data_IF_502453234221
#
_entry.id   IF_502453234221
#
_cell.length_a   1.000
_cell.length_b   1.000
_cell.length_c   1.000
_cell.angle_alpha   90.00
_cell.angle_beta   90.00
_cell.angle_gamma   90.00
#
_symmetry.space_group_name_H-M   'P 1'
#
loop_
_entity.id
_entity.type
_entity.pdbx_description
1 polymer ?
#
# COMPACT_ATOMS: atom_id res chain seq x y z
N UNK A 1 -43.73 33.38 -13.79
CA UNK A 1 -43.15 32.27 -13.10
C UNK A 1 -42.00 31.38 -13.31
N UNK A 2 -41.26 31.74 -12.66
CA UNK A 2 -40.34 30.47 -13.34
C UNK A 2 -40.15 29.18 -12.59
N UNK A 3 -40.29 28.14 -13.56
CA UNK A 3 -40.17 26.84 -13.36
C UNK A 3 -38.94 26.83 -12.87
N UNK A 4 -38.35 26.24 -12.04
CA UNK A 4 -36.94 25.70 -11.30
C UNK A 4 -36.68 24.22 -12.34
N UNK A 5 -35.76 24.33 -13.21
CA UNK A 5 -35.74 22.85 -13.58
C UNK A 5 -34.93 21.88 -12.28
N UNK A 6 -36.03 20.94 -12.19
CA UNK A 6 -35.56 19.85 -11.43
C UNK A 6 -34.27 18.94 -12.03
N UNK A 7 -33.25 19.35 -11.20
CA UNK A 7 -31.53 19.09 -11.79
C UNK A 7 -32.05 17.48 -11.16
N UNK A 8 -32.23 16.51 -11.78
CA UNK A 8 -32.48 14.94 -11.15
C UNK A 8 -31.05 14.63 -10.67
N UNK A 9 -30.50 14.20 -9.93
CA UNK A 9 -29.59 13.53 -8.75
C UNK A 9 -29.02 12.90 -9.67
N UNK A 10 -27.99 12.55 -10.00
CA UNK A 10 -27.80 11.26 -11.06
C UNK A 10 -27.30 9.87 -9.65
N UNK A 11 -27.86 8.90 -9.98
CA UNK A 11 -27.76 8.04 -9.25
C UNK A 11 -26.23 7.29 -9.77
N UNK A 12 -25.66 6.84 -8.25
CA UNK A 12 -24.52 6.90 -8.20
C UNK A 12 -24.86 5.39 -8.82
N UNK A 13 -23.40 5.22 -10.02
CA UNK A 13 -23.88 3.81 -10.89
C UNK A 13 -23.05 2.52 -9.75
N UNK A 14 -24.19 1.44 -9.82
CA UNK A 14 -23.97 0.33 -9.48
C UNK A 14 -23.00 -0.49 -10.34
N UNK A 15 -21.75 -0.85 -10.26
CA UNK A 15 -21.25 -1.40 -10.88
C UNK A 15 -21.69 -3.42 -10.95
N UNK A 16 -22.14 -3.65 -11.88
CA UNK A 16 -22.22 -5.34 -12.36
C UNK A 16 -21.03 -6.10 -12.84
N UNK A 17 -21.18 -7.01 -12.77
CA UNK A 17 -19.91 -7.80 -12.68
C UNK A 17 -19.79 -8.04 -14.44
N UNK A 18 -20.49 -7.48 -15.13
CA UNK A 18 -20.08 -7.26 -16.79
C UNK A 18 -19.23 -6.12 -16.81
N UNK A 19 -19.80 -4.73 -16.15
CA UNK A 19 -18.84 -4.01 -15.86
C UNK A 19 -17.52 -3.57 -15.47
N UNK A 20 -17.52 -4.90 -14.33
CA UNK A 20 -16.03 -5.41 -14.24
C UNK A 20 -15.12 -5.60 -15.46
N UNK A 21 -15.77 -6.90 -16.26
CA UNK A 21 -14.96 -6.89 -17.29
C UNK A 21 -14.51 -6.02 -18.43
N UNK A 22 -15.50 -4.98 -18.61
CA UNK A 22 -15.13 -3.94 -19.72
C UNK A 22 -13.74 -3.09 -18.88
N UNK A 23 -13.99 -2.30 -17.45
CA UNK A 23 -13.10 -1.66 -16.68
C UNK A 23 -11.95 -2.46 -16.89
N UNK A 24 -11.51 -3.83 -16.72
CA UNK A 24 -10.53 -4.51 -16.83
C UNK A 24 -9.71 -4.97 -17.82
N UNK A 25 -10.79 -4.45 -18.94
CA UNK A 25 -10.37 -4.75 -20.68
C UNK A 25 -9.27 -3.79 -20.58
N UNK A 26 -9.88 -2.58 -20.31
CA UNK A 26 -9.13 -0.69 -20.64
C UNK A 26 -8.08 -0.76 -20.15
N UNK A 27 -8.22 -1.62 -18.49
CA UNK A 27 -6.95 -0.96 -17.44
C UNK A 27 -6.13 -1.64 -17.94
N UNK A 28 -6.16 -3.34 -18.87
CA UNK A 28 -5.03 -3.62 -19.04
C UNK A 28 -4.34 -3.44 -20.11
N UNK A 29 -4.93 -2.90 -21.26
CA UNK A 29 -4.46 -2.08 -21.97
C UNK A 29 -3.88 -0.55 -22.05
N UNK A 30 -4.65 -0.02 -20.86
CA UNK A 30 -4.23 1.77 -20.71
C UNK A 30 -2.91 1.94 -19.70
N UNK A 31 -3.05 0.39 -18.84
CA UNK A 31 -2.14 0.69 -18.18
C UNK A 31 -1.65 1.75 -17.42
N UNK A 32 -3.11 2.47 -16.60
CA UNK A 32 -2.50 3.87 -15.81
C UNK A 32 -1.46 3.72 -14.87
N UNK A 33 -1.00 3.13 -14.24
CA UNK A 33 0.16 2.92 -13.47
C UNK A 33 1.59 3.32 -14.39
N UNK A 34 1.70 3.20 -15.41
CA UNK A 34 2.66 3.46 -16.53
C UNK A 34 2.87 5.05 -16.83
N UNK A 35 1.36 5.77 -17.00
CA UNK A 35 1.26 6.59 -17.80
C UNK A 35 2.37 7.98 -16.23
N UNK A 36 3.09 8.92 -17.03
CA UNK A 36 4.11 9.95 -16.07
C UNK A 36 3.41 10.55 -15.00
N UNK A 37 4.20 10.66 -14.48
CA UNK A 37 3.99 11.69 -12.83
C UNK A 37 2.74 13.05 -13.17
N UNK A 38 1.71 13.19 -12.93
CA UNK A 38 0.64 13.92 -12.80
C UNK A 38 -0.60 13.60 -13.86
N UNK A 39 -0.41 12.45 -14.82
CA UNK A 39 -0.91 11.90 -16.12
C UNK A 39 -1.79 10.48 -15.66
N UNK A 40 -1.55 10.41 -14.24
CA UNK A 40 -2.19 8.77 -13.75
C UNK A 40 -3.77 9.22 -13.99
N UNK A 41 -4.06 10.86 -13.32
CA UNK A 41 -5.41 11.18 -13.44
C UNK A 41 -6.56 10.63 -14.39
N UNK A 42 -6.05 11.74 -15.49
CA UNK A 42 -6.05 11.60 -16.66
C UNK A 42 -6.06 10.32 -17.39
N UNK A 43 -5.59 9.42 -17.53
CA UNK A 43 -5.66 8.20 -17.96
C UNK A 43 -6.81 6.83 -17.37
N UNK A 44 -6.98 7.17 -16.01
CA UNK A 44 -7.98 7.36 -15.60
C UNK A 44 -9.69 7.58 -16.00
N UNK A 45 -9.32 9.39 -16.82
CA UNK A 45 -10.58 10.00 -17.07
C UNK A 45 -10.52 8.96 -18.15
N UNK A 46 -9.82 8.78 -19.03
CA UNK A 46 -10.05 7.81 -20.55
C UNK A 46 -10.45 6.84 -20.14
N UNK A 47 -10.24 6.25 -19.23
CA UNK A 47 -10.82 4.75 -19.13
C UNK A 47 -12.06 4.56 -18.53
N UNK A 48 -12.57 6.14 -17.76
CA UNK A 48 -13.95 6.07 -16.98
C UNK A 48 -14.89 6.54 -18.38
N UNK A 49 -14.46 7.32 -19.44
CA UNK A 49 -15.25 7.57 -20.44
C UNK A 49 -15.27 6.41 -21.43
N UNK A 50 -14.40 5.56 -21.83
CA UNK A 50 -14.11 3.79 -22.78
C UNK A 50 -15.34 2.79 -21.95
N UNK A 51 -15.28 2.96 -20.59
CA UNK A 51 -16.05 2.19 -19.69
C UNK A 51 -17.19 2.44 -19.91
N UNK A 52 -17.79 3.48 -19.84
CA UNK A 52 -19.19 4.19 -19.96
C UNK A 52 -20.04 4.06 -21.16
N UNK A 53 -19.11 4.29 -22.32
CA UNK A 53 -19.63 4.09 -23.56
C UNK A 53 -19.71 2.25 -23.58
N UNK A 54 -18.78 1.65 -22.96
CA UNK A 54 -18.87 -0.27 -23.38
C UNK A 54 -20.12 -0.71 -22.86
N UNK A 55 -20.60 0.29 -21.42
CA UNK A 55 -21.82 0.21 -20.74
C UNK A 55 -23.05 0.37 -21.47
N UNK A 56 -22.96 1.78 -22.05
CA UNK A 56 -24.02 2.10 -22.61
C UNK A 56 -24.62 1.15 -23.92
N UNK A 57 -23.36 0.67 -24.86
CA UNK A 57 -23.38 -0.38 -25.78
C UNK A 57 -24.12 -1.46 -26.04
N UNK A 58 -23.37 -2.07 -24.45
CA UNK A 58 -23.95 -3.67 -24.30
C UNK A 58 -25.10 -4.10 -22.96
N UNK A 59 -25.40 -2.92 -22.16
CA UNK A 59 -26.13 -3.19 -21.29
C UNK A 59 -27.86 -2.49 -21.63
N UNK A 60 -28.98 -2.93 -21.62
CA UNK A 60 -29.98 -2.49 -22.10
C UNK A 60 -30.63 -1.71 -20.55
N UNK A 61 -29.96 -0.36 -20.70
CA UNK A 61 -30.04 0.38 -19.83
C UNK A 61 -30.18 1.82 -19.53
N UNK A 62 -30.42 2.78 -18.67
CA UNK A 62 -30.15 4.21 -18.87
C UNK A 62 -28.46 4.07 -19.14
N UNK A 63 -28.15 5.31 -19.63
CA UNK A 63 -26.32 5.38 -19.94
C UNK A 63 -25.98 5.70 -18.48
N UNK A 64 -24.68 4.97 -17.97
CA UNK A 64 -23.92 5.43 -16.90
C UNK A 64 -22.71 6.47 -17.09
N UNK A 65 -22.69 7.55 -16.69
CA UNK A 65 -21.45 8.38 -16.62
C UNK A 65 -20.38 8.35 -15.73
N UNK A 66 -19.60 6.93 -15.54
CA UNK A 66 -18.64 7.04 -14.69
C UNK A 66 -17.83 7.97 -14.47
N UNK A 67 -17.12 8.23 -13.70
CA UNK A 67 -15.77 9.20 -13.21
C UNK A 67 -14.52 8.49 -12.92
N UNK A 68 -13.44 9.22 -13.03
CA UNK A 68 -12.01 8.32 -12.90
C UNK A 68 -12.21 7.87 -11.58
N UNK A 69 -12.70 8.59 -10.78
CA UNK A 69 -12.52 8.14 -9.25
C UNK A 69 -13.14 7.25 -8.71
N UNK A 70 -14.05 6.63 -9.37
CA UNK A 70 -15.41 5.84 -9.41
C UNK A 70 -14.81 4.18 -9.85
N UNK A 71 -14.01 5.06 -11.15
CA UNK A 71 -13.61 3.42 -12.37
C UNK A 71 -12.10 2.67 -11.16
N UNK A 72 -11.35 4.05 -10.94
CA UNK A 72 -9.73 3.76 -9.92
C UNK A 72 -10.64 2.96 -8.52
N UNK A 73 -11.41 3.12 -7.80
CA UNK A 73 -11.82 2.96 -6.34
C UNK A 73 -12.67 1.56 -6.99
N UNK A 74 -13.58 0.79 -7.85
CA UNK A 74 -13.89 -0.26 -7.86
C UNK A 74 -12.42 -1.56 -8.82
N UNK A 75 -11.69 -0.78 -9.18
CA UNK A 75 -10.32 -1.56 -9.71
C UNK A 75 -9.37 -2.08 -8.70
N UNK A 76 -9.64 -0.94 -7.20
CA UNK A 76 -8.63 -1.24 -5.66
C UNK A 76 -9.20 -2.29 -5.79
N UNK A 77 -10.87 -2.31 -5.57
CA UNK A 77 -11.44 -3.23 -4.98
C UNK A 77 -11.29 -4.46 -5.27
N UNK A 78 -11.56 -4.60 -6.62
CA UNK A 78 -11.53 -6.04 -7.69
C UNK A 78 -9.72 -6.93 -7.01
N UNK A 79 -8.46 -5.95 -7.01
CA UNK A 79 -7.60 -6.50 -7.10
C UNK A 79 -7.26 -6.59 -5.73
N UNK A 80 -7.76 -5.93 -4.93
CA UNK A 80 -7.93 -6.48 -3.35
C UNK A 80 -8.46 -8.22 -2.95
N UNK A 81 -9.87 -7.90 -3.67
CA UNK A 81 -10.70 -9.19 -3.26
C UNK A 81 -9.55 -10.22 -3.85
N UNK A 82 -8.89 -10.16 -4.90
CA UNK A 82 -8.21 -11.15 -5.65
C UNK A 82 -7.01 -11.64 -5.30
N UNK A 83 -6.28 -10.83 -5.09
CA UNK A 83 -5.45 -10.78 -4.08
C UNK A 83 -5.63 -11.57 -2.73
N UNK A 84 -6.67 -11.45 -2.32
CA UNK A 84 -7.12 -12.44 -1.04
C UNK A 84 -7.40 -13.64 -1.30
N UNK A 85 -7.42 -14.32 -2.33
CA UNK A 85 -8.19 -15.26 -3.02
C UNK A 85 -9.47 -15.40 -2.90
N UNK A 86 -9.87 -14.47 -2.29
CA UNK A 86 -11.61 -14.30 -1.93
C UNK A 86 -12.54 -13.86 -3.28
N UNK A 87 -12.07 -14.13 -4.44
CA UNK A 87 -12.77 -13.94 -5.72
C UNK A 87 -14.19 -14.34 -6.09
N UNK A 88 -14.23 -15.72 -5.10
CA UNK A 88 -15.66 -16.34 -5.05
C UNK A 88 -16.84 -15.82 -4.27
N UNK A 89 -16.42 -14.68 -3.33
CA UNK A 89 -17.36 -13.75 -3.07
C UNK A 89 -18.08 -12.50 -3.15
N UNK A 90 -17.39 -12.00 -5.10
CA UNK A 90 -17.92 -11.55 -5.75
C UNK A 90 -19.06 -12.38 -6.51
N UNK A 91 -19.04 -13.30 -6.69
CA UNK A 91 -20.04 -14.48 -7.73
C UNK A 91 -21.33 -14.36 -7.02
N UNK A 92 -21.42 -13.88 -6.05
CA UNK A 92 -23.12 -13.44 -5.83
C UNK A 92 -24.31 -13.01 -6.35
N UNK A 93 -23.55 -11.83 -7.93
CA UNK A 93 -24.74 -11.28 -8.35
C UNK A 93 -24.57 -11.49 -10.11
N UNK A 94 -23.42 -12.56 -10.54
CA UNK A 94 -23.00 -12.98 -11.60
C UNK A 94 -23.30 -13.67 -12.55
N UNK A 95 -22.68 -13.51 -13.55
CA UNK A 95 -22.56 -15.30 -14.75
C UNK A 95 -21.58 -15.30 -14.61
N UNK A 96 -21.20 -17.12 -15.13
CA UNK A 96 -20.32 -17.28 -14.58
C UNK A 96 -19.29 -17.08 -16.17
N UNK A 97 -19.69 -16.66 -17.03
CA UNK A 97 -18.87 -16.52 -17.88
C UNK A 97 -18.14 -15.12 -17.81
N UNK A 98 -18.91 -14.03 -17.39
CA UNK A 98 -18.45 -12.11 -17.27
C UNK A 98 -17.10 -13.29 -15.67
N UNK A 99 -17.30 -13.96 -15.03
CA UNK A 99 -16.26 -14.30 -13.77
C UNK A 99 -14.98 -14.84 -14.76
N UNK A 100 -15.06 -16.25 -15.65
CA UNK A 100 -14.41 -16.74 -16.10
C UNK A 100 -13.10 -15.36 -16.72
N UNK A 101 -14.11 -14.64 -17.60
CA UNK A 101 -13.39 -13.74 -17.69
C UNK A 101 -12.26 -12.70 -17.08
N UNK A 102 -13.35 -12.20 -15.91
CA UNK A 102 -12.52 -11.47 -15.14
C UNK A 102 -10.76 -12.17 -14.66
N UNK A 103 -11.63 -13.47 -14.21
CA UNK A 103 -9.85 -13.46 -13.70
C UNK A 103 -8.94 -13.51 -14.03
N UNK A 104 -8.44 -14.04 -15.69
CA UNK A 104 -7.01 -13.85 -16.41
C UNK A 104 -7.14 -12.46 -16.74
N UNK A 105 -7.83 -11.59 -16.79
CA UNK A 105 -7.50 -9.87 -16.48
C UNK A 105 -6.98 -9.40 -15.38
N UNK A 106 -7.49 -9.93 -14.17
CA UNK A 106 -6.72 -9.55 -13.16
C UNK A 106 -5.39 -9.89 -11.96
N UNK A 107 -5.24 -11.57 -13.11
CA UNK A 107 -3.48 -11.92 -13.06
C UNK A 107 -2.66 -11.30 -13.91
N UNK A 108 -3.14 -11.18 -15.56
CA UNK A 108 -2.63 -10.39 -16.29
C UNK A 108 -2.13 -9.19 -15.92
N UNK A 109 -3.27 -8.20 -15.69
CA UNK A 109 -2.93 -6.89 -14.34
C UNK A 109 -2.16 -6.93 -13.38
N UNK A 110 -2.30 -8.02 -12.42
CA UNK A 110 -1.13 -7.93 -11.24
C UNK A 110 0.34 -8.33 -11.91
N UNK A 111 0.11 -9.30 -12.66
CA UNK A 111 1.66 -9.44 -13.30
C UNK A 111 2.51 -8.18 -14.29
N UNK A 112 1.10 -7.37 -14.80
CA UNK A 112 2.23 -6.12 -15.45
C UNK A 112 2.30 -4.98 -14.80
N UNK A 113 1.17 -4.82 -13.62
CA UNK A 113 1.50 -3.59 -12.39
C UNK A 113 2.68 -3.80 -11.93
N UNK A 114 3.19 -2.92 -11.43
CA UNK A 114 4.23 -2.85 -10.23
C UNK A 114 3.59 -2.53 -8.84
N UNK A 115 4.07 -3.59 -7.79
CA UNK A 115 3.17 -4.18 -6.65
C UNK A 115 2.94 -2.23 -6.12
N UNK A 116 3.75 -1.17 -5.96
CA UNK A 116 3.43 -0.36 -5.91
C UNK A 116 1.57 0.70 -6.14
N UNK A 117 1.19 -0.48 -7.40
CA UNK A 117 0.08 0.17 -7.33
C UNK A 117 -1.24 -0.40 -6.79
N UNK A 118 -1.16 -1.53 -5.93
CA UNK A 118 -1.84 -1.81 -5.14
C UNK A 118 -1.13 -2.11 -3.78
N UNK A 119 -0.18 -0.92 -3.44
CA UNK A 119 0.53 -0.77 -2.06
C UNK A 119 -1.40 -0.17 -0.94
N UNK A 120 -1.55 -1.21 0.26
CA UNK A 120 -1.45 -1.07 0.97
C UNK A 120 -1.22 0.27 1.54
N UNK A 121 -2.20 0.94 2.35
CA UNK A 121 -1.91 2.47 3.59
C UNK A 121 -1.54 2.58 4.29
N UNK A 122 -1.46 1.54 5.18
CA UNK A 122 -0.97 1.12 6.51
C UNK A 122 -0.14 -0.66 6.54
N UNK A 123 0.94 -0.41 7.67
CA UNK A 123 1.89 -1.50 7.80
C UNK A 123 1.03 -2.68 8.32
N UNK A 124 0.75 -3.28 8.20
CA UNK A 124 0.57 -5.09 8.56
C UNK A 124 1.64 -5.31 9.97
N UNK A 125 1.82 -6.27 10.62
CA UNK A 125 2.85 -7.36 10.96
C UNK A 125 3.94 -7.63 10.04
N UNK A 126 3.27 -8.51 9.21
CA UNK A 126 4.60 -8.86 7.71
C UNK A 126 5.37 -7.32 7.42
N UNK A 127 4.40 -6.45 7.31
CA UNK A 127 5.37 -5.32 6.76
C UNK A 127 6.50 -4.94 7.82
N UNK A 128 5.80 -4.82 8.96
CA UNK A 128 6.80 -4.62 10.47
C UNK A 128 8.40 -5.58 10.33
N UNK A 129 7.44 -7.06 10.20
CA UNK A 129 8.89 -7.69 10.54
C UNK A 129 9.97 -7.19 9.19
N UNK A 130 9.54 -7.41 7.97
CA UNK A 130 10.71 -6.86 6.64
C UNK A 130 11.11 -5.60 6.93
N UNK A 131 10.60 -4.67 7.77
CA UNK A 131 11.12 -3.53 8.11
C UNK A 131 12.20 -3.60 9.13
N UNK A 132 11.57 -4.13 10.04
CA UNK A 132 12.76 -4.35 11.36
C UNK A 132 13.87 -5.58 10.67
N UNK A 133 13.91 -6.58 9.70
CA UNK A 133 15.14 -7.12 8.90
C UNK A 133 15.79 -6.40 8.58
N UNK A 134 15.42 -5.22 7.96
CA UNK A 134 16.13 -4.61 6.95
C UNK A 134 16.67 -3.62 8.21
N UNK A 135 16.15 -2.66 9.00
CA UNK A 135 16.71 -2.10 10.04
C UNK A 135 17.73 -2.82 11.12
N UNK A 136 17.68 -4.24 11.10
CA UNK A 136 18.38 -5.06 11.75
C UNK A 136 19.91 -4.84 10.78
N UNK A 137 20.19 -5.20 9.72
CA UNK A 137 21.07 -5.34 8.90
C UNK A 137 21.71 -4.04 8.86
N UNK A 138 21.17 -2.94 8.36
CA UNK A 138 21.11 -1.40 8.06
C UNK A 138 22.48 -0.97 9.33
N UNK A 139 21.75 -0.95 10.45
CA UNK A 139 21.82 -0.48 11.57
C UNK A 139 22.12 1.07 11.52
N UNK A 140 20.78 1.90 11.53
CA UNK A 140 20.85 3.23 10.75
C UNK A 140 21.09 4.03 12.14
N UNK A 141 20.86 3.31 13.76
CA UNK A 141 21.44 4.47 14.45
C UNK A 141 22.74 4.45 14.60
N UNK A 142 23.70 3.76 13.45
CA UNK A 142 25.11 4.04 13.33
C UNK A 142 25.51 4.76 12.20
N UNK A 143 24.51 5.56 11.57
CA UNK A 143 25.14 6.53 10.82
C UNK A 143 25.21 7.86 10.76
N UNK A 144 25.59 8.30 10.10
CA UNK A 144 26.62 9.69 10.59
C UNK A 144 25.01 10.44 9.61
N UNK A 145 24.76 10.04 8.59
CA UNK A 145 23.42 10.32 7.56
C UNK A 145 22.26 9.03 7.97
N UNK A 146 21.61 9.26 9.04
CA UNK A 146 19.99 8.26 9.51
C UNK A 146 19.27 8.94 8.44
N UNK A 147 19.04 9.77 7.95
CA UNK A 147 18.11 10.10 6.83
C UNK A 147 18.14 8.97 5.73
N UNK A 148 19.60 9.24 5.11
CA UNK A 148 20.03 8.85 3.93
C UNK A 148 20.28 6.99 4.25
N UNK A 149 20.37 6.47 5.35
CA UNK A 149 20.17 5.20 5.51
C UNK A 149 18.59 4.73 5.58
N UNK A 150 17.73 5.55 5.61
CA UNK A 150 16.40 5.04 5.98
C UNK A 150 15.48 5.19 4.53
N UNK A 151 15.92 6.36 3.87
CA UNK A 151 15.31 5.91 2.48
C UNK A 151 16.42 4.62 1.62
N UNK A 152 17.78 4.28 2.26
CA UNK A 152 18.20 2.98 1.61
C UNK A 152 17.35 1.91 1.94
N UNK A 153 17.09 1.49 3.26
CA UNK A 153 16.25 0.66 3.83
C UNK A 153 14.27 0.95 2.47
N UNK A 154 14.01 1.84 2.85
CA UNK A 154 12.79 2.20 2.29
C UNK A 154 12.70 1.73 0.64
N UNK A 155 14.11 2.20 0.06
CA UNK A 155 14.24 1.51 -0.78
C UNK A 155 14.61 -0.13 -1.37
N UNK A 156 14.96 -0.62 -0.58
CA UNK A 156 15.12 -2.12 -0.64
C UNK A 156 13.67 -2.93 -0.10
N UNK A 157 12.90 -1.99 0.64
CA UNK A 157 11.47 -2.68 0.62
C UNK A 157 11.00 -2.93 -0.01
N UNK A 158 10.90 -1.80 -1.35
CA UNK A 158 10.20 -1.40 -2.63
C UNK A 158 10.15 -2.87 -2.91
N UNK A 159 11.62 -3.85 -2.74
CA UNK A 159 12.10 -4.38 -3.89
C UNK A 159 11.32 -5.88 -3.56
N UNK A 160 11.02 -6.22 -2.27
CA UNK A 160 10.32 -7.73 -1.86
C UNK A 160 8.68 -7.72 -1.90
N UNK A 161 8.86 -8.52 -2.67
CA UNK A 161 7.44 -9.09 -3.25
C UNK A 161 6.40 -9.02 -1.97
N UNK A 162 6.81 -9.42 -0.60
CA UNK A 162 5.82 -9.62 0.23
C UNK A 162 5.43 -8.21 1.24
N UNK A 163 6.51 -7.24 0.53
CA UNK A 163 6.30 -5.49 1.19
C UNK A 163 5.09 -4.84 0.60
N UNK A 164 3.87 -4.66 1.58
CA UNK A 164 2.85 -4.44 0.55
C UNK A 164 2.22 -2.96 0.62
N UNK A 165 3.39 -2.08 1.26
CA UNK A 165 3.22 -0.37 1.15
C UNK A 165 3.97 -0.16 0.47
N UNK A 166 3.90 1.46 0.27
CA UNK A 166 4.32 2.34 -0.56
C UNK A 166 4.98 3.44 0.08
N UNK A 167 6.09 3.55 0.89
CA UNK A 167 6.43 4.14 1.89
C UNK A 167 8.01 5.24 2.07
N UNK A 168 7.94 6.37 1.92
CA UNK A 168 9.57 6.50 2.03
C UNK A 168 10.04 6.49 3.46
N UNK A 169 11.94 7.20 3.48
CA UNK A 169 12.35 6.90 4.34
C UNK A 169 11.59 7.63 5.52
N UNK A 170 11.22 8.46 5.20
CA UNK A 170 10.68 9.32 6.13
C UNK A 170 9.27 8.77 7.38
N UNK A 171 8.43 8.07 6.59
CA UNK A 171 7.47 6.93 7.14
C UNK A 171 7.86 5.68 7.83
N UNK A 172 8.89 5.10 7.36
CA UNK A 172 9.58 3.67 7.44
C UNK A 172 10.07 4.55 9.13
N UNK A 173 10.91 5.12 9.36
CA UNK A 173 11.92 5.58 10.36
C UNK A 173 10.76 6.35 11.33
N UNK A 174 9.35 6.41 10.70
CA UNK A 174 8.40 7.19 12.03
C UNK A 174 7.42 6.08 12.57
N UNK A 175 7.11 4.75 11.28
CA UNK A 175 6.64 3.59 12.35
C UNK A 175 7.89 2.78 13.05
N UNK A 176 9.17 2.96 12.52
CA UNK A 176 10.04 1.86 13.45
C UNK A 176 10.24 2.83 14.85
N UNK A 177 10.15 4.20 15.21
CA UNK A 177 10.38 4.98 16.14
C UNK A 177 8.80 4.24 17.07
N UNK A 178 7.64 4.47 16.39
CA UNK A 178 6.57 4.13 16.95
C UNK A 178 6.74 2.57 17.53
N UNK A 179 7.20 1.61 16.99
CA UNK A 179 7.25 0.24 17.49
C UNK A 179 8.34 0.02 18.51
N UNK A 180 9.17 0.93 18.60
CA UNK A 180 10.37 0.75 19.74
C UNK A 180 9.54 1.44 20.78
N UNK A 181 8.62 2.33 20.66
CA UNK A 181 8.39 2.95 22.08
C UNK A 181 6.94 1.96 22.40
N UNK A 182 6.30 1.38 21.64
CA UNK A 182 5.31 0.29 22.02
C UNK A 182 6.42 -0.56 22.84
N UNK A 183 7.11 -1.03 22.47
CA UNK A 183 7.90 -1.91 22.82
C UNK A 183 8.12 -1.81 24.35
N UNK A 184 8.72 -0.98 24.40
CA UNK A 184 9.28 -0.15 25.75
C UNK A 184 8.51 0.31 26.38
N UNK A 185 7.17 0.55 26.48
CA UNK A 185 6.08 0.85 27.06
C UNK A 185 5.64 -0.37 27.44
N UNK A 186 5.79 -1.86 26.73
CA UNK A 186 5.08 -2.73 27.06
C UNK A 186 3.59 -2.75 26.26
N UNK A 187 3.34 -1.94 25.81
CA UNK A 187 2.18 -2.01 25.04
C UNK A 187 2.10 -2.43 23.43
N UNK A 188 2.42 -3.49 23.63
CA UNK A 188 2.34 -3.97 22.74
C UNK A 188 1.25 -4.79 21.70
N UNK A 189 -0.11 -4.56 22.48
CA UNK A 189 -1.16 -5.11 21.55
C UNK A 189 -1.88 -3.98 20.90
N UNK A 190 -1.52 -2.46 21.11
CA UNK A 190 -1.31 -1.13 20.46
C UNK A 190 -1.87 -1.64 19.21
N UNK A 191 -0.41 -2.38 18.40
CA UNK A 191 0.04 -2.60 16.95
C UNK A 191 -0.48 -3.76 16.32
N UNK A 192 -1.68 -4.57 17.29
CA UNK A 192 -2.36 -6.17 16.68
C UNK A 192 -3.14 -5.32 15.60
N UNK A 193 -2.93 -4.78 14.73
CA UNK A 193 -4.42 -4.46 13.69
C UNK A 193 -4.33 -5.47 12.65
N UNK A 194 -3.44 -6.37 12.67
CA UNK A 194 -3.51 -7.77 11.17
C UNK A 194 -2.52 -8.30 11.21
N UNK A 195 -1.74 -9.78 11.47
CA UNK A 195 -0.96 -10.66 11.54
C UNK A 195 -1.59 -12.01 12.35
N UNK A 196 -0.33 -12.86 11.68
CA UNK A 196 -0.47 -14.14 12.17
C UNK A 196 0.01 -14.33 13.73
N UNK A 197 -0.14 -15.23 14.97
CA UNK A 197 0.86 -15.54 16.04
C UNK A 197 2.65 -15.57 15.56
N UNK A 198 3.14 -15.98 14.75
CA UNK A 198 4.21 -16.30 14.19
C UNK A 198 4.88 -14.53 13.98
N UNK A 199 4.04 -13.99 13.03
CA UNK A 199 4.66 -12.80 12.67
C UNK A 199 4.47 -11.74 14.04
N UNK A 200 3.66 -11.90 15.25
CA UNK A 200 3.85 -11.00 15.97
C UNK A 200 4.92 -11.80 16.87
N UNK A 201 5.15 -12.53 17.17
CA UNK A 201 6.49 -13.26 17.82
C UNK A 201 7.68 -12.80 17.37
N UNK A 202 7.97 -13.25 16.08
CA UNK A 202 9.33 -12.66 15.70
C UNK A 202 9.33 -11.19 15.26
N UNK A 203 8.77 -10.35 15.02
CA UNK A 203 8.58 -8.96 15.47
C UNK A 203 9.18 -8.87 16.35
N UNK A 204 8.71 -9.32 17.68
CA UNK A 204 8.80 -8.66 19.19
C UNK A 204 9.98 -9.18 19.38
N UNK A 205 10.73 -10.47 18.98
CA UNK A 205 12.14 -10.78 19.03
C UNK A 205 13.30 -10.16 18.15
N UNK A 206 12.93 -9.28 17.08
CA UNK A 206 13.70 -8.42 16.51
C UNK A 206 13.49 -6.96 17.56
N UNK A 207 12.38 -6.26 17.56
CA UNK A 207 12.50 -5.41 18.29
C UNK A 207 13.59 -5.55 19.67
N UNK A 208 13.52 -6.58 20.23
CA UNK A 208 14.05 -6.95 21.66
C UNK A 208 15.96 -6.99 21.12
N UNK A 209 16.13 -7.66 20.64
CA UNK A 209 17.50 -7.72 19.66
C UNK A 209 18.18 -6.13 19.15
N UNK A 210 17.16 -5.48 18.48
CA UNK A 210 17.54 -4.30 17.77
C UNK A 210 17.78 -3.06 19.38
N UNK A 211 16.73 -3.14 19.81
CA UNK A 211 16.46 -2.19 20.89
C UNK A 211 17.70 -2.57 21.62
N UNK A 212 18.33 -3.78 22.21
CA UNK A 212 19.17 -3.64 22.86
C UNK A 212 20.75 -3.30 22.20
N UNK A 213 20.99 -3.90 20.42
CA UNK A 213 22.15 -3.46 20.56
C UNK A 213 22.39 -1.58 19.95
N UNK A 214 21.17 -0.70 20.19
CA UNK A 214 21.10 0.26 19.83
C UNK A 214 21.43 0.99 21.65
N UNK A 215 20.91 0.68 22.28
CA UNK A 215 21.18 1.16 23.64
C UNK A 215 22.76 0.67 23.80
N UNK A 216 23.29 -0.56 23.74
CA UNK A 216 24.54 -0.84 23.38
C UNK A 216 25.53 0.44 22.75
N UNK A 217 25.34 0.35 21.58
CA UNK A 217 25.72 1.97 20.90
C UNK A 217 25.79 3.09 21.21
N UNK A 218 24.73 3.55 21.80
CA UNK A 218 24.35 4.75 22.64
C UNK A 218 25.39 4.53 24.09
N UNK A 219 25.45 3.74 25.01
CA UNK A 219 25.97 4.05 25.89
C UNK A 219 27.82 3.76 25.24
N UNK A 220 27.93 3.18 24.16
CA UNK A 220 29.35 3.41 23.46
C UNK A 220 29.48 4.46 23.32
N UNK A 221 29.12 5.20 22.20
CA UNK A 221 28.84 6.44 22.35
C UNK A 221 29.18 8.23 23.93
N UNK A 222 28.25 7.83 24.58
CA UNK A 222 28.00 8.88 26.02
C UNK A 222 29.55 8.55 26.25
N UNK A 223 30.14 7.22 26.84
CA UNK A 223 31.57 6.51 27.23
C UNK A 223 32.72 7.57 26.67
N UNK A 224 32.57 7.18 25.38
CA UNK A 224 33.80 8.28 24.34
C UNK A 224 33.92 9.59 24.41
N UNK A 225 32.76 9.97 24.44
CA UNK A 225 32.19 11.59 24.77
C UNK A 225 32.59 11.77 25.88
N UNK A 226 32.76 11.35 27.12
CA UNK A 226 32.80 12.00 28.48
C UNK A 226 34.39 11.72 28.47
N UNK A 227 35.06 10.69 27.95
CA UNK A 227 36.69 10.39 28.10
C UNK A 227 37.12 11.29 27.12
N UNK A 228 36.52 11.79 26.42
CA UNK A 228 36.97 12.94 25.37
C UNK A 228 36.83 14.82 26.25
N UNK A 229 36.08 14.43 27.10
CA UNK A 229 35.58 15.63 27.94
C UNK A 229 36.95 15.79 28.24
N UNK A 230 37.33 14.42 29.32
CA UNK A 230 38.64 14.74 30.96
C UNK A 230 39.35 14.58 29.75
N UNK A 231 39.63 14.08 28.73
CA UNK A 231 41.32 14.47 28.47
C UNK A 231 41.19 16.09 28.19
N UNK A 232 40.53 16.34 27.23
CA UNK A 232 40.54 17.96 26.83
C UNK A 232 40.25 18.70 27.98
N UNK A 233 40.27 18.71 29.34
CA UNK A 233 40.22 19.08 30.36
C UNK A 233 41.62 19.32 30.92
N UNK A 234 42.08 18.08 30.53
CA UNK A 234 43.45 17.66 31.52
C UNK A 234 44.83 18.32 30.64
N UNK A 235 44.42 19.38 29.49
CA UNK A 235 45.37 20.30 28.61
C UNK A 235 45.54 21.32 28.58
#
# INVERSE_FOLDING_TARGET
>A
MATKKQEHRRKACRFKPCHDVYLLRDVAVAQPWAAGHGHVTYAWGEIATNTSTAISNNDEGEGVSLDHASCKRRFDILMEVFKKGELDSLHASGSDEDFDEGQPLLTGIANLAPSRVFARKQFSAGDDVLLLRQVNGVEPWKESRVMVAWEQIASALRLLPHFGVNKDGKACYSRFTLLVRHRRDDNTQALRRSGSAEEYEEKEELLDAIIHRMDEHNAGVALAASQRQERNARL
#
